data_IF_150601331576
#
_entry.id   IF_150601331576
#
_cell.length_a   1.000
_cell.length_b   1.000
_cell.length_c   1.000
_cell.angle_alpha   90.00
_cell.angle_beta   90.00
_cell.angle_gamma   90.00
#
_symmetry.space_group_name_H-M   'P 1'
#
loop_
_entity.id
_entity.type
_entity.pdbx_description
1 polymer ?
#
# COMPACT_ATOMS: atom_id res chain seq x y z
N UNK A 1 -2.17 -24.75 -46.50
CA UNK A 1 -3.12 -24.67 -45.57
C UNK A 1 -2.39 -24.18 -44.24
N UNK A 2 -3.13 -22.63 -44.03
CA UNK A 2 -2.95 -21.82 -43.17
C UNK A 2 -3.28 -22.44 -42.13
N UNK A 3 -2.72 -22.73 -40.80
CA UNK A 3 -2.68 -23.51 -39.49
C UNK A 3 -3.17 -22.53 -38.81
N UNK A 4 -4.62 -21.95 -38.40
CA UNK A 4 -4.91 -20.75 -37.63
C UNK A 4 -4.31 -20.89 -35.66
N UNK A 5 -3.12 -20.32 -35.50
CA UNK A 5 -2.84 -20.69 -33.76
C UNK A 5 -4.19 -20.28 -32.48
N UNK A 6 -5.13 -19.71 -33.09
CA UNK A 6 -6.21 -19.74 -32.47
C UNK A 6 -6.94 -21.22 -31.79
N UNK A 7 -6.60 -22.06 -32.69
CA UNK A 7 -7.32 -23.62 -32.08
C UNK A 7 -6.48 -24.11 -31.23
N UNK A 8 -5.66 -23.11 -30.85
CA UNK A 8 -4.64 -24.24 -29.21
C UNK A 8 -4.68 -23.59 -27.95
N UNK A 9 -5.89 -23.09 -27.54
CA UNK A 9 -6.66 -22.78 -26.23
C UNK A 9 -7.94 -24.15 -26.28
N UNK A 10 -7.74 -25.16 -25.50
CA UNK A 10 -8.51 -25.93 -25.33
C UNK A 10 -9.55 -25.30 -23.93
N UNK A 11 -10.41 -24.87 -24.80
CA UNK A 11 -11.37 -24.41 -23.87
C UNK A 11 -12.43 -25.52 -23.91
N UNK A 12 -12.72 -26.07 -22.61
CA UNK A 12 -13.59 -27.14 -22.04
C UNK A 12 -15.13 -27.25 -22.05
N UNK A 13 -15.24 -25.93 -22.94
CA UNK A 13 -16.76 -25.63 -23.22
C UNK A 13 -16.86 -26.55 -24.60
N UNK A 14 -17.54 -27.57 -25.01
CA UNK A 14 -18.65 -27.32 -26.23
C UNK A 14 -19.20 -26.44 -27.24
N UNK A 15 -19.49 -25.52 -26.10
CA UNK A 15 -19.79 -23.95 -26.26
C UNK A 15 -19.21 -23.16 -27.19
N UNK A 16 -18.80 -23.74 -28.35
CA UNK A 16 -18.00 -22.50 -29.76
C UNK A 16 -18.41 -21.34 -28.99
N UNK A 17 -17.65 -20.33 -28.45
CA UNK A 17 -17.84 -18.77 -27.57
C UNK A 17 -18.67 -18.10 -28.96
N UNK A 18 -19.63 -18.19 -29.29
CA UNK A 18 -21.26 -17.33 -30.11
C UNK A 18 -21.35 -15.90 -29.58
N UNK A 19 -21.09 -15.19 -28.00
CA UNK A 19 -21.50 -14.66 -27.71
C UNK A 19 -20.54 -13.15 -27.85
N UNK A 20 -21.55 -12.19 -28.24
CA UNK A 20 -20.38 -11.01 -28.18
C UNK A 20 -19.95 -10.82 -27.03
N UNK A 21 -18.70 -9.66 -26.62
CA UNK A 21 -18.73 -9.61 -25.37
C UNK A 21 -19.71 -9.27 -24.23
N UNK A 22 -20.19 -7.95 -24.80
CA UNK A 22 -21.83 -6.88 -24.30
C UNK A 22 -22.53 -8.98 -23.88
N UNK A 23 -22.63 -9.51 -24.54
CA UNK A 23 -23.90 -10.56 -24.09
C UNK A 23 -22.75 -11.27 -23.05
N UNK A 24 -21.58 -11.57 -22.84
CA UNK A 24 -20.86 -12.40 -21.68
C UNK A 24 -20.74 -10.96 -20.56
N UNK A 25 -21.41 -9.65 -21.29
CA UNK A 25 -21.42 -8.83 -19.68
C UNK A 25 -22.61 -8.95 -18.72
N UNK A 26 -23.49 -9.57 -19.90
CA UNK A 26 -25.05 -9.58 -18.77
C UNK A 26 -24.42 -10.59 -17.38
N UNK A 27 -23.75 -11.60 -17.88
CA UNK A 27 -23.64 -12.87 -16.67
C UNK A 27 -22.82 -12.44 -15.48
N UNK A 28 -21.84 -11.23 -15.51
CA UNK A 28 -20.72 -10.46 -14.63
C UNK A 28 -21.61 -11.05 -13.45
N UNK A 29 -20.78 -11.78 -12.07
CA UNK A 29 -21.63 -11.62 -10.94
C UNK A 29 -22.21 -10.15 -10.34
N UNK A 30 -23.38 -10.37 -10.27
CA UNK A 30 -23.78 -8.62 -9.58
C UNK A 30 -23.27 -8.49 -8.84
N UNK A 31 -22.61 -9.70 -7.34
CA UNK A 31 -22.10 -9.68 -5.97
C UNK A 31 -21.48 -8.35 -5.93
N UNK A 32 -21.39 -7.75 -4.70
CA UNK A 32 -20.12 -7.03 -4.35
C UNK A 32 -18.93 -7.68 -4.18
N UNK A 33 -18.13 -7.46 -5.17
CA UNK A 33 -16.40 -8.46 -4.89
C UNK A 33 -16.33 -7.88 -3.38
N UNK A 34 -15.47 -9.20 -3.20
CA UNK A 34 -14.78 -8.74 -1.82
C UNK A 34 -13.72 -8.66 -2.08
N UNK A 35 -13.44 -7.42 -0.71
CA UNK A 35 -12.39 -6.37 -0.27
C UNK A 35 -11.27 -7.00 -0.52
N UNK A 36 -10.42 -6.58 -1.05
CA UNK A 36 -9.28 -7.28 -1.26
C UNK A 36 -8.39 -7.49 0.28
N UNK A 37 -8.01 -8.63 0.71
CA UNK A 37 -7.68 -8.74 1.87
C UNK A 37 -6.28 -7.54 1.86
N UNK A 38 -4.98 -7.76 1.16
CA UNK A 38 -4.31 -6.96 0.72
C UNK A 38 -4.74 -5.42 1.50
N UNK A 39 -5.69 -5.03 0.68
CA UNK A 39 -6.13 -3.52 1.41
C UNK A 39 -6.55 -3.10 2.81
N UNK A 40 -7.13 -4.27 3.21
CA UNK A 40 -7.45 -4.59 4.47
C UNK A 40 -6.75 -4.90 5.61
N UNK A 41 -4.96 -5.34 5.22
CA UNK A 41 -3.83 -5.13 5.88
C UNK A 41 -3.19 -3.91 5.60
N UNK A 42 -3.05 -3.55 4.53
CA UNK A 42 -2.23 -2.05 4.64
C UNK A 42 -3.61 -1.13 5.56
N UNK A 43 -4.31 -0.98 5.92
CA UNK A 43 -5.30 -0.27 6.32
C UNK A 43 -5.27 -0.83 7.91
N UNK A 44 -4.83 -2.12 8.43
CA UNK A 44 -4.47 -2.37 9.62
C UNK A 44 -3.36 -2.19 10.20
N UNK A 45 -2.55 -2.00 9.13
CA UNK A 45 -0.80 -1.48 9.86
C UNK A 45 -1.22 -0.07 10.09
N UNK A 46 -1.51 0.95 8.87
CA UNK A 46 -1.82 2.06 9.24
C UNK A 46 -2.68 1.93 10.51
N UNK A 47 -3.67 2.20 10.94
CA UNK A 47 -4.23 2.02 12.07
C UNK A 47 -3.10 2.21 13.66
N UNK A 48 -2.57 0.14 13.11
CA UNK A 48 -1.49 -0.09 14.12
C UNK A 48 -0.93 1.10 14.64
N UNK A 49 -0.20 1.77 13.56
CA UNK A 49 1.14 2.51 13.45
C UNK A 49 0.50 3.65 14.00
N UNK A 50 -0.43 3.97 13.47
CA UNK A 50 -0.94 5.82 14.06
C UNK A 50 -1.49 5.43 16.18
N UNK A 51 -2.05 4.05 16.49
CA UNK A 51 -2.10 4.03 18.20
C UNK A 51 -1.06 3.77 18.70
N UNK A 52 0.48 3.30 18.00
CA UNK A 52 1.69 3.70 18.49
C UNK A 52 1.92 4.44 18.42
N UNK A 53 2.28 5.62 17.44
CA UNK A 53 2.69 7.15 17.46
C UNK A 53 2.09 7.87 18.68
N UNK A 54 0.51 7.60 18.64
CA UNK A 54 -0.47 8.25 19.56
C UNK A 54 0.46 7.96 21.53
N UNK A 55 0.18 6.17 21.38
CA UNK A 55 0.80 5.64 22.92
C UNK A 55 2.81 6.52 23.04
N UNK A 56 3.26 6.14 22.01
CA UNK A 56 4.59 6.85 22.29
C UNK A 56 4.30 8.87 22.63
N UNK A 57 3.37 9.74 22.30
CA UNK A 57 3.25 10.94 22.29
C UNK A 57 2.65 11.03 24.41
N UNK A 58 2.23 9.37 24.49
CA UNK A 58 1.27 10.18 25.83
C UNK A 58 2.56 9.98 26.81
N UNK A 59 3.83 9.35 26.29
CA UNK A 59 4.97 9.01 26.96
C UNK A 59 5.67 10.22 27.04
N UNK A 60 6.07 11.47 26.59
CA UNK A 60 6.33 12.29 26.36
C UNK A 60 6.18 13.05 27.58
N UNK A 61 6.86 13.18 28.23
CA UNK A 61 6.55 14.53 29.79
C UNK A 61 7.23 15.91 29.58
N UNK A 62 8.18 15.73 28.56
CA UNK A 62 8.95 17.22 28.52
C UNK A 62 8.37 17.77 27.03
N UNK A 63 8.37 19.12 27.32
CA UNK A 63 7.83 20.32 26.13
C UNK A 63 9.05 19.59 24.83
N UNK A 64 8.59 19.36 23.98
CA UNK A 64 9.67 19.15 23.11
C UNK A 64 9.26 19.96 21.86
N UNK A 65 10.47 21.01 21.77
CA UNK A 65 9.89 21.62 19.93
C UNK A 65 9.89 20.68 18.96
N UNK A 66 8.77 21.04 17.94
CA UNK A 66 9.42 20.35 16.26
C UNK A 66 8.52 20.71 15.53
N UNK A 67 9.20 20.37 14.25
CA UNK A 67 9.25 21.30 13.18
C UNK A 67 8.94 20.37 11.72
N UNK A 68 7.36 20.74 11.48
CA UNK A 68 7.07 20.13 9.91
C UNK A 68 7.50 20.17 9.03
N UNK A 69 8.52 19.27 7.90
CA UNK A 69 8.91 19.38 7.11
C UNK A 69 10.41 20.25 6.51
N UNK A 70 9.92 21.72 6.96
CA UNK A 70 10.72 22.77 7.18
C UNK A 70 10.78 23.68 8.59
N UNK A 71 12.26 24.36 8.52
CA UNK A 71 12.73 24.99 9.85
C UNK A 71 11.63 26.33 10.05
N UNK A 72 10.68 26.53 8.90
CA UNK A 72 10.03 27.67 9.33
C UNK A 72 8.23 27.38 10.41
N UNK A 73 7.98 25.99 10.19
CA UNK A 73 6.42 25.59 11.09
C UNK A 73 7.48 25.13 12.30
N UNK A 74 7.33 25.62 13.16
CA UNK A 74 7.75 24.71 14.52
C UNK A 74 6.63 25.17 15.42
N UNK A 75 5.92 24.00 16.28
CA UNK A 75 5.08 24.07 17.20
C UNK A 75 6.23 23.27 18.70
N UNK A 76 5.25 23.59 19.58
CA UNK A 76 5.49 22.96 21.02
C UNK A 76 4.42 21.80 21.07
N UNK A 77 5.07 20.50 21.52
CA UNK A 77 3.87 19.54 21.52
C UNK A 77 3.14 19.64 22.70
N UNK A 78 3.24 20.23 23.67
CA UNK A 78 2.05 20.78 24.45
C UNK A 78 1.11 21.86 24.37
N UNK A 79 1.73 22.36 23.24
CA UNK A 79 0.19 23.42 22.20
C UNK A 79 -0.82 22.58 21.43
N UNK A 80 -0.23 21.43 20.73
CA UNK A 80 -0.94 20.46 20.04
C UNK A 80 -0.23 19.07 19.40
N UNK A 81 -0.88 18.46 20.83
CA UNK A 81 -0.64 17.55 21.08
C UNK A 81 -0.92 16.59 19.57
N UNK A 82 -2.17 16.98 19.13
CA UNK A 82 -2.47 15.92 17.88
C UNK A 82 -1.12 16.27 16.61
N UNK A 83 -0.64 17.41 16.59
CA UNK A 83 0.26 17.72 15.24
C UNK A 83 1.26 16.65 15.86
N UNK A 84 1.54 16.88 17.16
CA UNK A 84 2.60 16.00 17.68
C UNK A 84 2.77 14.52 17.62
N UNK A 85 1.66 14.22 17.47
CA UNK A 85 1.00 12.33 16.92
C UNK A 85 1.50 12.33 15.94
N UNK A 86 0.73 13.30 15.12
CA UNK A 86 1.35 13.43 13.37
C UNK A 86 2.51 13.22 12.80
N UNK A 87 3.06 14.10 13.31
CA UNK A 87 4.75 14.19 13.38
C UNK A 87 5.35 13.02 13.41
N UNK A 88 5.18 12.25 14.70
CA UNK A 88 5.70 10.98 14.78
C UNK A 88 5.27 9.98 14.22
N UNK A 89 3.90 10.25 14.02
CA UNK A 89 3.93 8.88 12.64
C UNK A 89 4.44 9.33 11.46
N UNK A 90 4.43 10.47 10.82
CA UNK A 90 5.20 10.55 9.59
C UNK A 90 6.68 10.38 9.47
N UNK A 91 7.28 10.67 10.37
CA UNK A 91 8.65 10.21 10.84
C UNK A 91 8.99 8.75 10.96
N UNK A 92 8.03 7.90 11.13
CA UNK A 92 8.24 6.66 11.18
C UNK A 92 7.98 5.94 9.88
N UNK A 93 6.76 6.14 9.31
CA UNK A 93 6.45 6.30 8.34
C UNK A 93 7.60 6.37 7.08
N UNK A 94 8.04 7.49 7.13
CA UNK A 94 9.30 7.85 6.23
C UNK A 94 10.80 7.02 6.54
N UNK A 95 11.00 6.44 7.85
CA UNK A 95 12.03 5.61 7.83
C UNK A 95 11.80 4.11 7.01
N UNK A 96 10.29 3.83 7.31
CA UNK A 96 9.66 2.96 7.14
C UNK A 96 10.41 2.47 5.23
N UNK A 97 9.55 3.59 5.04
CA UNK A 97 10.12 3.79 3.54
C UNK A 97 11.62 3.64 2.80
N UNK A 98 12.09 4.67 3.77
CA UNK A 98 13.41 4.48 3.77
C UNK A 98 14.53 3.73 3.44
N UNK A 99 13.61 2.32 4.70
CA UNK A 99 14.56 0.93 4.56
C UNK A 99 14.15 0.35 3.46
N UNK A 100 12.67 0.56 3.32
CA UNK A 100 12.23 -0.67 2.11
C UNK A 100 12.79 0.05 0.56
N UNK A 101 12.97 1.43 0.30
CA UNK A 101 13.57 1.85 -0.65
C UNK A 101 15.20 1.27 -0.87
N UNK A 102 15.87 1.21 0.81
CA UNK A 102 17.33 0.92 0.55
C UNK A 102 17.38 -0.58 -0.10
N UNK A 103 16.16 -1.55 0.92
CA UNK A 103 16.54 -2.84 0.31
C UNK A 103 16.08 -3.12 -1.15
N UNK A 104 15.33 -2.43 -1.66
CA UNK A 104 14.65 -2.14 -3.33
C UNK A 104 15.64 -2.07 -4.07
N UNK A 105 16.72 -1.06 -3.56
CA UNK A 105 18.01 -0.80 -4.54
C UNK A 105 19.36 -1.67 -4.08
N UNK A 106 19.09 -2.24 -2.90
CA UNK A 106 20.32 -3.10 -2.57
C UNK A 106 19.65 -4.40 -3.23
N UNK A 107 19.07 -5.14 -3.49
CA UNK A 107 18.25 -6.09 -3.97
C UNK A 107 18.09 -6.35 -5.96
N UNK A 108 18.11 -5.17 -6.11
CA UNK A 108 18.32 -4.79 -7.61
C UNK A 108 19.53 -4.81 -7.94
N UNK A 109 20.84 -4.15 -7.09
CA UNK A 109 22.33 -4.04 -7.49
C UNK A 109 22.73 -5.64 -7.19
N UNK A 110 22.39 -6.33 -5.72
CA UNK A 110 23.06 -7.50 -5.83
C UNK A 110 22.52 -8.25 -6.85
N UNK A 111 21.47 -8.60 -7.24
CA UNK A 111 20.99 -9.81 -8.64
C UNK A 111 21.63 -9.17 -9.92
N UNK A 112 21.90 -8.17 -10.20
CA UNK A 112 22.83 -7.87 -11.26
C UNK A 112 24.26 -8.02 -11.23
N UNK A 113 24.80 -8.03 -9.59
CA UNK A 113 26.11 -8.70 -9.52
C UNK A 113 26.43 -10.07 -9.28
N UNK A 114 25.55 -10.52 -9.20
CA UNK A 114 25.09 -12.54 -9.14
C UNK A 114 26.09 -12.65 -10.01
N UNK A 115 26.94 -12.91 -11.03
CA UNK A 115 27.39 -13.42 -11.78
C UNK A 115 27.86 -15.11 -11.21
#
# INVERSE_FOLDING_TARGET
>A
MEIDEEAKKVIWSLQENKRNEEQRNVFKPTGRKPISKNLLYLVAVLVATFLISFALSLFSKSTVFFCFFIEDFCFTSTENVALYVLYIFMNLWILIIGIAIAYWIGKKLGNKFKV
#
